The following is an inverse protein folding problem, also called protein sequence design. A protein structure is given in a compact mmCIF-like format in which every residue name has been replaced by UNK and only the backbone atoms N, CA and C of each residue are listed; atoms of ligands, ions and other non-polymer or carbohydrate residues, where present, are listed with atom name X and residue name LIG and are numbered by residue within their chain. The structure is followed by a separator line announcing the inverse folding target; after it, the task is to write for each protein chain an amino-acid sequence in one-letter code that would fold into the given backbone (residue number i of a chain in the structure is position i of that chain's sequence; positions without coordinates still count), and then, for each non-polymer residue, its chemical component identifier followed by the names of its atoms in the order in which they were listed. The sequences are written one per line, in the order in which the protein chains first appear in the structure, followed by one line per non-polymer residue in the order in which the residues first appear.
data_IF_538421793394
#
_entry.id   IF_538421793394
#
_cell.length_a   1.000
_cell.length_b   1.000
_cell.length_c   1.000
_cell.angle_alpha   90.00
_cell.angle_beta   90.00
_cell.angle_gamma   90.00
#
_symmetry.space_group_name_H-M   'P 1'
#
loop_
_entity.id
_entity.type
_entity.pdbx_description
1 polymer ?
#
# COMPACT_ATOMS: atom_id res chain seq x y z
N UNK A 1 -2.31 0.62 -31.68
CA UNK A 1 -2.06 1.58 -30.83
C UNK A 1 -0.68 1.56 -30.51
N UNK A 2 -0.14 3.39 -31.17
CA UNK A 2 1.11 4.37 -30.35
C UNK A 2 1.51 3.54 -29.25
N UNK A 3 2.37 2.64 -29.44
CA UNK A 3 3.46 2.99 -27.59
C UNK A 3 4.15 3.56 -27.59
N UNK A 4 3.77 5.07 -27.29
CA UNK A 4 4.47 5.90 -26.54
C UNK A 4 4.47 5.60 -25.18
N UNK A 5 5.43 5.84 -24.55
CA UNK A 5 5.16 6.01 -22.98
C UNK A 5 3.99 7.00 -22.75
N UNK A 6 2.96 6.56 -22.00
CA UNK A 6 2.17 7.12 -21.36
C UNK A 6 2.58 7.61 -19.78
N UNK A 7 2.59 9.17 -20.33
CA UNK A 7 3.06 9.69 -18.44
C UNK A 7 2.00 10.09 -17.63
N UNK A 8 2.16 9.78 -16.42
CA UNK A 8 1.39 10.16 -15.08
C UNK A 8 1.88 11.01 -15.11
N UNK A 9 1.27 12.43 -14.71
CA UNK A 9 1.81 13.94 -14.14
C UNK A 9 1.20 13.82 -12.99
N UNK A 10 1.50 14.33 -11.30
CA UNK A 10 1.40 14.70 -9.97
C UNK A 10 1.69 16.00 -10.09
N UNK A 11 1.24 17.33 -9.17
CA UNK A 11 1.79 18.32 -9.08
C UNK A 11 2.75 17.53 -7.65
N UNK A 12 3.44 18.49 -7.94
CA UNK A 12 5.03 17.46 -6.68
C UNK A 12 4.67 18.03 -5.40
N UNK A 13 3.35 19.38 -5.10
CA UNK A 13 3.29 19.36 -3.21
C UNK A 13 2.59 17.91 -3.50
N UNK A 14 1.54 17.38 -4.01
CA UNK A 14 1.21 16.26 -4.04
C UNK A 14 1.30 15.16 -3.83
N UNK A 15 2.14 14.90 -4.57
CA UNK A 15 3.25 14.08 -4.85
C UNK A 15 4.25 13.45 -3.33
N UNK A 16 4.46 14.79 -2.19
CA UNK A 16 5.23 14.88 -1.56
C UNK A 16 4.33 14.45 -0.31
N UNK A 17 2.64 14.82 -0.35
CA UNK A 17 2.38 14.62 0.81
C UNK A 17 1.99 13.03 0.80
N UNK A 18 1.91 12.27 -0.87
CA UNK A 18 1.54 11.15 -0.62
C UNK A 18 3.08 10.13 0.01
N UNK A 19 4.37 10.63 -0.75
CA UNK A 19 5.47 9.67 -0.35
C UNK A 19 5.45 10.17 1.21
N UNK A 20 5.36 11.18 1.89
CA UNK A 20 5.08 11.01 3.07
C UNK A 20 4.32 10.13 4.17
N UNK A 21 3.31 9.64 3.66
CA UNK A 21 2.02 9.29 4.16
C UNK A 21 2.81 7.58 3.80
N UNK A 22 3.25 7.22 2.81
CA UNK A 22 3.99 5.92 2.58
C UNK A 22 4.91 5.57 3.30
N UNK A 23 6.20 6.92 3.49
CA UNK A 23 6.47 6.59 4.59
C UNK A 23 6.63 6.08 5.82
N UNK A 24 5.34 7.07 6.38
CA UNK A 24 4.70 7.15 8.14
C UNK A 24 4.49 5.58 7.76
N UNK A 25 3.59 5.05 6.66
CA UNK A 25 2.70 3.56 7.10
C UNK A 25 3.95 2.91 7.26
N UNK A 26 4.45 2.81 6.09
CA UNK A 26 5.87 1.73 5.76
C UNK A 26 6.51 1.57 7.04
N UNK A 27 7.15 2.61 8.18
CA UNK A 27 7.74 3.12 8.82
C UNK A 27 7.27 1.99 10.24
N UNK A 28 6.17 2.35 10.47
CA UNK A 28 5.44 2.29 11.54
C UNK A 28 4.66 0.86 11.36
N UNK A 29 4.12 0.27 10.13
CA UNK A 29 3.97 -0.94 10.13
C UNK A 29 5.29 -1.88 9.89
N UNK A 30 6.53 -1.72 10.12
CA UNK A 30 7.75 -2.40 9.89
C UNK A 30 7.76 -2.12 11.58
N UNK A 31 8.04 -1.50 12.21
CA UNK A 31 8.07 -1.25 13.97
C UNK A 31 7.11 -2.40 14.56
N UNK A 32 5.59 -2.05 13.91
CA UNK A 32 4.29 -2.44 14.27
C UNK A 32 4.82 -4.21 14.49
N UNK A 33 5.28 -4.43 13.12
CA UNK A 33 5.34 -6.12 13.05
C UNK A 33 6.41 -6.44 13.54
N UNK A 34 7.39 -6.16 13.64
CA UNK A 34 8.60 -6.58 14.95
C UNK A 34 8.82 -6.59 15.89
N UNK A 35 7.99 -5.73 16.44
CA UNK A 35 6.80 -6.08 18.05
C UNK A 35 6.28 -6.40 18.12
N UNK A 36 5.24 -6.88 16.79
CA UNK A 36 4.26 -8.59 17.40
C UNK A 36 5.00 -9.72 16.98
N UNK A 37 6.54 -9.72 16.22
CA UNK A 37 7.45 -11.05 16.23
C UNK A 37 7.61 -11.26 17.35
N UNK A 38 8.39 -10.27 18.14
CA UNK A 38 8.70 -10.17 19.30
C UNK A 38 8.05 -10.34 20.62
N UNK A 39 6.71 -10.13 20.39
CA UNK A 39 5.39 -10.85 21.31
C UNK A 39 5.63 -9.36 22.47
N UNK A 40 6.14 -7.97 22.01
CA UNK A 40 5.88 -6.33 22.07
C UNK A 40 5.01 -5.33 22.17
N UNK A 41 4.21 -6.32 20.86
CA UNK A 41 2.74 -5.69 20.64
C UNK A 41 1.71 -6.11 20.42
N UNK A 42 0.46 -5.62 20.30
CA UNK A 42 -0.54 -6.73 20.77
C UNK A 42 -1.42 -6.46 19.17
N UNK A 43 -2.49 -6.64 19.20
CA UNK A 43 -3.80 -6.37 18.00
C UNK A 43 -4.31 -5.23 17.94
N UNK A 44 -3.82 -4.29 19.59
CA UNK A 44 -4.61 -2.83 19.77
C UNK A 44 -3.66 -2.41 19.58
N UNK A 45 -1.82 -1.98 19.54
CA UNK A 45 -1.41 -1.31 18.70
C UNK A 45 -1.27 -0.91 17.58
N UNK A 46 -1.77 -2.30 16.54
CA UNK A 46 -2.02 -1.70 15.10
C UNK A 46 -3.84 -0.68 14.73
N UNK A 47 -4.68 -1.53 15.76
CA UNK A 47 -5.79 -0.75 16.03
C UNK A 47 -5.42 0.50 16.14
N UNK A 48 -4.58 1.24 16.95
CA UNK A 48 -4.86 2.75 18.05
C UNK A 48 -3.96 3.22 16.46
N UNK A 49 -2.86 2.31 15.82
CA UNK A 49 -2.36 3.47 14.66
C UNK A 49 -3.24 3.71 13.54
N UNK A 50 -3.94 2.52 13.20
CA UNK A 50 -4.79 3.18 12.01
C UNK A 50 -6.08 4.27 12.92
N UNK A 51 -6.69 3.38 13.59
CA UNK A 51 -7.92 4.61 14.48
C UNK A 51 -6.95 6.11 14.65
N UNK A 52 -6.44 6.26 15.49
CA UNK A 52 -6.14 7.94 16.19
C UNK A 52 -5.10 8.25 15.50
N UNK A 53 -4.67 7.80 14.25
CA UNK A 53 -3.65 8.56 13.41
C UNK A 53 -4.22 8.69 11.92
N UNK A 54 -5.73 8.22 12.03
CA UNK A 54 -6.85 8.45 10.81
C UNK A 54 -6.38 8.12 9.34
N UNK A 55 -5.34 6.53 9.36
CA UNK A 55 -4.64 6.24 8.01
C UNK A 55 -5.89 6.25 6.85
N UNK A 56 -7.24 5.78 7.43
CA UNK A 56 -8.30 5.70 6.28
C UNK A 56 -8.57 6.43 5.72
N UNK A 57 -8.86 7.69 6.40
CA UNK A 57 -9.14 9.12 5.41
C UNK A 57 -7.67 9.44 5.06
N UNK A 58 -6.46 9.80 5.35
CA UNK A 58 -5.37 10.04 4.82
C UNK A 58 -4.97 9.55 3.58
N UNK A 59 -5.37 7.78 3.62
CA UNK A 59 -4.49 6.65 2.43
C UNK A 59 -5.77 6.92 1.44
N UNK A 60 -6.86 7.20 1.60
CA UNK A 60 -8.28 7.50 1.00
C UNK A 60 -7.50 8.96 0.01
N UNK A 61 -7.42 9.71 0.82
CA UNK A 61 -6.95 11.33 0.08
C UNK A 61 -5.71 10.53 -1.07
N UNK A 62 -4.68 10.12 -0.79
CA UNK A 62 -3.65 9.99 -1.31
C UNK A 62 -3.57 9.19 -2.38
N UNK A 63 -4.61 7.85 -2.48
CA UNK A 63 -5.25 7.27 -3.70
C UNK A 63 -6.30 8.36 -4.43
N UNK A 64 -6.92 8.89 -3.99
CA UNK A 64 -6.94 10.08 -4.89
C UNK A 64 -6.37 10.69 -5.85
N UNK A 65 -5.65 11.19 -5.15
CA UNK A 65 -4.03 12.18 -5.96
C UNK A 65 -3.91 11.74 -7.27
N UNK A 66 -3.44 9.81 -7.09
CA UNK A 66 -2.72 8.97 -7.95
C UNK A 66 -3.77 8.68 -8.65
N UNK A 67 -5.45 8.29 -8.58
CA UNK A 67 -6.35 7.69 -9.23
C UNK A 67 -7.07 8.67 -10.44
N UNK A 68 -6.66 10.36 -9.73
CA UNK A 68 -6.65 11.42 -10.46
C UNK A 68 -6.29 11.27 -11.81
N UNK A 69 -4.68 11.12 -11.74
CA UNK A 69 -3.69 11.38 -12.42
C UNK A 69 -3.78 10.34 -13.03
N UNK A 70 -4.56 9.37 -12.92
CA UNK A 70 -3.73 8.11 -13.70
C UNK A 70 -5.41 8.11 -14.98
N UNK A 71 -6.38 8.40 -13.95
CA UNK A 71 -7.88 8.59 -15.24
C UNK A 71 -7.45 9.70 -16.13
N UNK A 72 -6.71 10.26 -16.10
CA UNK A 72 -6.76 11.17 -16.78
C UNK A 72 -5.76 10.73 -18.51
N UNK A 73 -4.94 9.78 -18.09
CA UNK A 73 -4.11 9.09 -19.17
C UNK A 73 -4.88 8.06 -19.75
N UNK A 74 -5.55 7.24 -18.77
CA UNK A 74 -6.28 5.33 -19.28
C UNK A 74 -7.85 5.97 -18.95
N UNK A 75 -8.31 6.74 -18.65
CA UNK A 75 -10.05 6.38 -19.12
C UNK A 75 -10.63 6.24 -17.91
N UNK A 76 -11.78 6.60 -16.88
CA UNK A 76 -12.24 5.96 -15.86
C UNK A 76 -12.76 4.80 -16.13
N UNK A 77 -13.22 4.16 -17.05
CA UNK A 77 -13.60 2.49 -17.72
C UNK A 77 -12.02 1.60 -17.47
N UNK A 78 -11.42 1.76 -17.48
CA UNK A 78 -10.21 1.36 -17.01
C UNK A 78 -10.02 1.05 -15.27
N UNK A 79 -10.52 2.64 -15.09
CA UNK A 79 -9.99 2.43 -13.57
C UNK A 79 -10.78 1.66 -12.81
N UNK A 80 -12.50 2.01 -13.43
CA UNK A 80 -13.38 0.55 -12.64
C UNK A 80 -12.89 -0.70 -12.78
N UNK A 81 -12.26 -0.87 -14.15
CA UNK A 81 -11.95 -2.31 -14.41
C UNK A 81 -11.17 -2.71 -13.21
N UNK A 82 -10.12 -1.98 -13.12
CA UNK A 82 -8.64 -2.44 -12.22
C UNK A 82 -9.43 -2.53 -10.66
N UNK A 83 -10.21 -1.52 -10.15
CA UNK A 83 -10.54 -1.20 -8.79
C UNK A 83 -11.78 -2.58 -8.90
N UNK A 84 -12.12 -3.63 -9.75
CA UNK A 84 -13.16 -4.91 -9.51
C UNK A 84 -12.12 -5.76 -9.19
N UNK A 85 -10.55 -5.64 -9.98
CA UNK A 85 -9.86 -6.76 -10.02
C UNK A 85 -8.97 -6.52 -9.00
N UNK A 86 -8.95 -5.58 -7.96
CA UNK A 86 -8.33 -5.56 -6.83
C UNK A 86 -9.09 -6.10 -5.46
N UNK A 87 -8.63 -7.01 -4.43
CA UNK A 87 -8.98 -8.12 -3.49
C UNK A 87 -9.03 -6.86 -2.63
N UNK A 88 -10.61 -7.12 -1.91
CA UNK A 88 -10.74 -6.31 -0.36
C UNK A 88 -10.67 -7.26 0.71
N UNK A 89 -10.32 -6.53 1.75
CA UNK A 89 -10.41 -7.28 3.02
C UNK A 89 -12.11 -7.60 3.03
N UNK A 90 -12.40 -8.87 3.80
CA UNK A 90 -12.05 -9.87 4.06
C UNK A 90 -11.54 -10.92 3.37
N UNK A 91 -11.62 -10.54 1.92
CA UNK A 91 -11.10 -11.53 0.50
C UNK A 91 -9.79 -12.28 1.50
N UNK A 92 -9.77 -13.66 0.13
CA UNK A 92 -8.44 -14.38 0.07
C UNK A 92 -7.49 -12.97 -0.18
N UNK A 93 -5.98 -13.42 0.94
CA UNK A 93 -4.87 -12.37 0.29
C UNK A 93 -4.15 -12.84 -1.24
N UNK A 94 -4.52 -11.95 -2.15
CA UNK A 94 -4.04 -12.24 -3.54
C UNK A 94 -2.50 -13.41 -3.33
N UNK A 95 -2.43 -14.14 -5.17
CA UNK A 95 -1.31 -14.74 -4.84
C UNK A 95 0.36 -13.60 -5.16
N UNK A 96 0.50 -12.75 -5.48
CA UNK A 96 1.15 -11.85 -5.10
C UNK A 96 1.77 -11.77 -3.68
N UNK A 97 0.97 -11.74 -2.70
CA UNK A 97 1.57 -11.50 -1.35
C UNK A 97 1.45 -13.14 -0.92
N UNK A 98 1.26 -13.84 -1.56
CA UNK A 98 1.69 -15.39 -0.62
C UNK A 98 3.07 -15.59 -1.45
N UNK A 99 3.34 -15.44 -3.03
CA UNK A 99 4.39 -15.16 -3.50
C UNK A 99 5.44 -14.48 -2.56
N UNK A 100 5.30 -13.41 -2.30
CA UNK A 100 5.91 -12.05 -1.55
C UNK A 100 6.24 -13.01 0.12
N UNK A 101 5.30 -13.63 0.94
CA UNK A 101 5.46 -14.69 1.86
C UNK A 101 6.55 -15.88 2.00
N UNK A 102 6.50 -16.09 0.65
CA UNK A 102 7.56 -17.44 0.49
C UNK A 102 9.36 -16.78 0.30
N UNK A 103 9.37 -15.43 -0.40
CA UNK A 103 10.47 -14.99 -0.47
C UNK A 103 11.04 -14.60 0.83
N UNK A 104 10.17 -13.59 1.44
CA UNK A 104 10.58 -13.54 3.25
C UNK A 104 11.27 -14.41 3.89
N UNK A 105 10.40 -15.43 3.74
CA UNK A 105 10.73 -16.67 4.75
C UNK A 105 12.00 -17.43 4.26
N UNK A 106 12.25 -17.61 2.75
CA UNK A 106 13.39 -18.03 2.32
C UNK A 106 14.63 -17.29 2.83
N UNK A 107 14.55 -15.81 2.24
CA UNK A 107 15.54 -14.61 3.26
C UNK A 107 15.86 -15.10 4.56
N UNK A 108 14.76 -15.09 5.61
CA UNK A 108 15.30 -15.57 6.75
C UNK A 108 15.73 -16.90 7.31
N UNK A 109 15.44 -17.76 6.09
CA UNK A 109 15.89 -19.13 6.72
C UNK A 109 17.42 -18.95 6.28
N UNK A 110 18.03 -18.10 5.11
CA UNK A 110 19.49 -17.66 4.58
C UNK A 110 20.05 -16.84 5.48
N UNK A 111 19.39 -15.84 6.21
CA UNK A 111 20.29 -14.96 7.14
C UNK A 111 20.19 -15.77 9.07
N UNK A 112 19.75 -16.39 9.08
CA UNK A 112 19.04 -17.62 10.05
C UNK A 112 20.07 -18.62 10.65
N UNK A 113 20.72 -19.17 9.46
CA UNK A 113 21.35 -20.10 9.13
C UNK A 113 23.15 -19.93 9.95
#
# INVERSE_FOLDING_TARGET
MNSGESTVTVPLDRAIEVARLLECLTRSIDRIGSREASGTADAETLDRFITEWLIGPQASRARGVLWDAISQVIGEEAIEDIAEAVPSFPDAPPEEVRRLRQEMSARQKVLGG
#
